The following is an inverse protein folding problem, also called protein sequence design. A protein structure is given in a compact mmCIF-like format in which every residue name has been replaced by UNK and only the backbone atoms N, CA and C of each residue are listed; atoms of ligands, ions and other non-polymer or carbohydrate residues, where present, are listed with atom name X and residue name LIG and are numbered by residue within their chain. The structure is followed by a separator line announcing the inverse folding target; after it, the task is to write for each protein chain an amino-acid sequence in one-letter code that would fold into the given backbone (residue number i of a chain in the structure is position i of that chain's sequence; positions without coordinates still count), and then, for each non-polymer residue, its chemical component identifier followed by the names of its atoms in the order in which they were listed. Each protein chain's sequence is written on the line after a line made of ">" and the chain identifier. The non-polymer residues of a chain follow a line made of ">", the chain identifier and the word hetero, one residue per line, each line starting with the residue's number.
data_IF_475019897147
#
_entry.id   IF_475019897147
#
_cell.length_a   1.000
_cell.length_b   1.000
_cell.length_c   1.000
_cell.angle_alpha   90.00
_cell.angle_beta   90.00
_cell.angle_gamma   90.00
#
_symmetry.space_group_name_H-M   'P 1'
#
loop_
_entity.id
_entity.type
_entity.pdbx_description
1 polymer ?
#
# COMPACT_ATOMS: atom_id res chain seq x y z
N UNK A 1 13.38 50.35 -49.54
CA UNK A 1 12.47 49.35 -49.10
C UNK A 1 12.70 48.24 -48.30
N UNK A 2 12.94 48.12 -47.12
CA UNK A 2 13.64 47.19 -46.29
C UNK A 2 12.03 45.72 -46.03
N UNK A 3 12.59 44.53 -46.59
CA UNK A 3 11.34 43.92 -46.23
C UNK A 3 11.86 43.34 -44.37
N UNK A 4 10.44 43.20 -44.22
CA UNK A 4 10.64 42.82 -42.75
C UNK A 4 10.08 41.45 -42.28
N UNK A 5 11.26 40.79 -42.28
CA UNK A 5 11.00 39.43 -42.06
C UNK A 5 10.46 39.10 -40.67
N UNK A 6 9.04 39.08 -40.60
CA UNK A 6 8.86 38.48 -38.99
C UNK A 6 8.83 37.54 -38.47
N UNK A 7 9.55 37.28 -37.93
CA UNK A 7 9.39 35.55 -37.32
C UNK A 7 8.70 35.39 -36.17
N UNK A 8 8.20 33.99 -36.27
CA UNK A 8 7.66 33.49 -35.79
C UNK A 8 7.90 32.79 -34.99
N UNK A 9 8.48 32.67 -33.34
CA UNK A 9 8.09 31.92 -32.42
C UNK A 9 7.21 30.62 -32.02
N UNK A 10 7.73 29.85 -32.71
CA UNK A 10 7.37 28.38 -32.70
C UNK A 10 7.21 28.40 -30.94
N UNK A 11 6.20 28.46 -29.93
CA UNK A 11 6.07 27.90 -28.69
C UNK A 11 5.90 26.31 -28.54
N UNK A 12 6.84 25.70 -28.72
CA UNK A 12 6.96 23.89 -28.40
C UNK A 12 6.59 23.91 -26.98
N UNK A 13 4.91 23.72 -26.83
CA UNK A 13 4.43 22.98 -25.16
C UNK A 13 5.11 22.14 -24.96
N UNK A 14 5.50 21.61 -24.26
CA UNK A 14 6.46 20.59 -23.40
C UNK A 14 5.26 19.73 -23.35
N UNK A 15 4.92 18.69 -23.76
CA UNK A 15 4.19 17.45 -23.57
C UNK A 15 5.07 16.81 -22.48
N UNK A 16 5.06 16.81 -21.37
CA UNK A 16 5.42 16.25 -20.08
C UNK A 16 4.89 14.61 -20.29
N UNK A 17 5.26 13.55 -20.89
CA UNK A 17 5.15 12.34 -21.25
C UNK A 17 5.57 11.62 -19.39
N UNK A 18 4.16 10.84 -19.52
CA UNK A 18 4.65 10.27 -18.21
C UNK A 18 5.53 9.68 -17.78
N UNK A 19 6.07 9.34 -16.85
CA UNK A 19 7.68 8.71 -16.87
C UNK A 19 7.03 7.09 -16.59
N UNK A 20 7.45 6.50 -17.49
CA UNK A 20 7.50 4.87 -17.28
C UNK A 20 7.42 4.23 -16.38
N UNK A 21 6.03 3.59 -15.87
CA UNK A 21 5.77 2.79 -14.99
C UNK A 21 6.93 1.38 -15.06
N UNK A 22 7.79 1.58 -14.12
CA UNK A 22 8.94 0.46 -14.10
C UNK A 22 8.30 -0.99 -13.74
N UNK A 23 8.68 -2.50 -14.30
CA UNK A 23 8.27 -3.07 -14.05
C UNK A 23 8.06 -3.59 -12.57
N UNK A 24 8.96 -2.96 -11.51
CA UNK A 24 9.03 -3.35 -9.99
C UNK A 24 7.46 -2.21 -9.83
N UNK A 25 7.44 -1.36 -10.04
CA UNK A 25 6.10 -0.54 -9.97
C UNK A 25 5.00 -1.99 -9.64
N UNK A 26 4.81 -2.18 -11.47
CA UNK A 26 3.57 -2.58 -11.75
C UNK A 26 3.68 -4.20 -10.75
N UNK A 27 4.83 -4.81 -10.58
CA UNK A 27 4.69 -5.87 -9.64
C UNK A 27 4.12 -5.36 -8.20
N UNK A 28 4.71 -4.58 -7.75
CA UNK A 28 4.73 -3.68 -6.37
C UNK A 28 3.13 -3.87 -6.29
N UNK A 29 2.55 -3.30 -7.65
CA UNK A 29 0.81 -2.79 -7.52
C UNK A 29 0.23 -3.99 -7.11
N UNK A 30 0.69 -5.05 -7.96
CA UNK A 30 0.26 -6.31 -8.01
C UNK A 30 0.10 -7.02 -6.90
N UNK A 31 1.12 -7.19 -6.20
CA UNK A 31 1.73 -7.54 -4.96
C UNK A 31 0.79 -7.06 -3.76
N UNK A 32 0.59 -5.60 -3.74
CA UNK A 32 -0.12 -4.94 -2.67
C UNK A 32 -1.35 -4.85 -3.27
N UNK A 33 -2.22 -5.11 -3.81
CA UNK A 33 -3.96 -5.04 -4.44
C UNK A 33 -4.56 -5.79 -4.97
N UNK A 34 -3.63 -6.66 -5.81
CA UNK A 34 -4.33 -7.73 -6.73
C UNK A 34 -4.21 -9.17 -6.20
N UNK A 35 -3.06 -9.21 -5.02
CA UNK A 35 -2.64 -11.31 -4.84
C UNK A 35 -3.71 -10.81 -3.80
N UNK A 36 -4.01 -12.01 -3.36
CA UNK A 36 -4.98 -12.06 -2.14
C UNK A 36 -3.77 -12.54 -1.16
N UNK A 37 -4.54 -12.13 0.28
CA UNK A 37 -3.71 -12.51 1.24
C UNK A 37 -2.92 -14.13 1.55
N UNK A 38 -3.19 -14.75 1.27
CA UNK A 38 -3.00 -15.95 1.19
C UNK A 38 -1.66 -16.20 0.48
N UNK A 39 -2.18 -16.00 -0.72
CA UNK A 39 -1.20 -16.27 -1.87
C UNK A 39 0.39 -15.06 -1.72
N UNK A 40 -0.09 -14.05 -1.02
CA UNK A 40 0.71 -12.90 -0.80
C UNK A 40 1.57 -13.48 0.50
N UNK A 41 1.07 -14.18 1.38
CA UNK A 41 2.21 -14.69 2.58
C UNK A 41 3.00 -15.76 2.22
N UNK A 42 2.15 -16.60 1.21
CA UNK A 42 3.17 -17.85 0.83
C UNK A 42 4.14 -17.41 -0.11
N UNK A 43 4.47 -15.95 -1.17
CA UNK A 43 5.03 -15.63 -1.55
C UNK A 43 6.22 -14.73 -0.47
N UNK A 44 5.47 -14.19 0.34
CA UNK A 44 6.56 -13.62 1.61
C UNK A 44 7.17 -14.69 2.18
N UNK A 45 6.80 -16.38 2.36
CA UNK A 45 7.24 -16.71 3.40
C UNK A 45 8.31 -17.71 2.50
N UNK A 46 8.38 -18.02 0.92
CA UNK A 46 9.37 -18.27 0.14
C UNK A 46 10.61 -17.76 -0.37
N UNK A 47 11.79 -18.92 -0.04
CA UNK A 47 13.23 -18.59 -0.13
C UNK A 47 13.36 -17.86 -1.29
N UNK A 48 12.34 -17.90 -2.58
CA UNK A 48 12.41 -17.39 -3.58
C UNK A 48 11.84 -15.83 -4.15
N UNK A 49 11.46 -15.32 -2.90
CA UNK A 49 11.21 -14.19 -2.85
C UNK A 49 11.74 -13.01 -3.59
N UNK A 50 11.37 -12.11 -4.19
CA UNK A 50 11.58 -11.15 -4.92
C UNK A 50 12.67 -10.14 -4.31
N UNK A 51 13.81 -10.26 -4.22
CA UNK A 51 14.87 -9.43 -3.57
C UNK A 51 14.43 -7.89 -3.42
N UNK A 52 13.58 -6.91 -4.66
CA UNK A 52 13.67 -5.66 -4.98
C UNK A 52 12.96 -5.21 -3.58
N UNK A 53 12.51 -6.20 -2.83
CA UNK A 53 11.23 -6.02 -2.10
C UNK A 53 11.88 -5.79 -0.58
N UNK A 54 11.47 -4.88 0.38
CA UNK A 54 11.90 -5.20 2.00
C UNK A 54 10.53 -6.24 1.89
N UNK A 55 10.69 -6.93 2.51
CA UNK A 55 9.20 -8.18 3.16
C UNK A 55 9.22 -7.88 4.87
N UNK A 56 10.16 -7.02 5.32
CA UNK A 56 9.91 -7.09 6.95
C UNK A 56 8.95 -6.93 7.11
N UNK A 57 8.64 -6.93 8.28
CA UNK A 57 7.28 -6.42 9.42
C UNK A 57 7.40 -6.43 10.85
N UNK A 58 7.15 -5.14 11.31
CA UNK A 58 7.39 -5.46 12.71
C UNK A 58 5.86 -5.71 13.35
N UNK A 59 4.57 -6.06 12.40
CA UNK A 59 3.52 -6.77 12.97
C UNK A 59 2.76 -5.83 12.85
N UNK A 60 1.56 -6.11 13.92
CA UNK A 60 0.48 -4.65 14.21
C UNK A 60 0.76 -4.18 15.14
N UNK A 61 2.03 -3.12 15.50
CA UNK A 61 2.60 -2.63 16.41
C UNK A 61 2.17 -0.93 16.44
N UNK A 62 0.70 -0.54 16.81
CA UNK A 62 0.01 -0.18 17.19
C UNK A 62 0.49 0.62 18.54
N UNK A 63 1.38 1.73 19.31
CA UNK A 63 1.50 2.48 20.00
C UNK A 63 0.30 2.65 21.24
N UNK A 64 -0.51 2.48 20.41
CA UNK A 64 -1.69 2.59 21.66
C UNK A 64 -3.02 1.13 21.73
N UNK A 65 -3.12 0.38 20.95
CA UNK A 65 -3.68 -0.90 20.97
C UNK A 65 -2.65 -2.02 21.26
N UNK A 66 -1.42 -2.48 21.13
CA UNK A 66 -0.59 -3.67 21.39
C UNK A 66 -0.89 -3.88 20.23
N UNK A 67 -0.48 -5.72 20.49
CA UNK A 67 -0.27 -6.29 19.21
C UNK A 67 -1.56 -6.97 18.67
N UNK A 68 -1.43 -8.20 17.93
CA UNK A 68 -2.68 -8.38 17.71
C UNK A 68 -3.38 -9.71 18.18
N UNK A 69 -2.42 -9.56 19.86
CA UNK A 69 -2.47 -11.22 20.48
C UNK A 69 -3.78 -11.52 21.06
N UNK A 70 -4.50 -10.48 21.10
CA UNK A 70 -5.94 -11.05 22.74
C UNK A 70 -7.12 -11.41 22.29
N UNK A 71 -6.99 -10.97 20.98
CA UNK A 71 -8.54 -11.14 20.61
C UNK A 71 -8.75 -11.85 19.43
N UNK A 72 -8.03 -11.29 18.20
CA UNK A 72 -7.90 -11.67 16.65
C UNK A 72 -6.78 -11.95 15.62
N UNK A 73 -6.55 -12.21 15.33
CA UNK A 73 -5.43 -12.37 14.39
C UNK A 73 -5.30 -11.70 13.09
N UNK A 74 -4.69 -10.37 13.19
CA UNK A 74 -4.76 -9.97 12.17
C UNK A 74 -2.63 -9.86 11.76
N UNK A 75 -2.28 -10.54 11.96
CA UNK A 75 -0.55 -10.60 11.31
C UNK A 75 -0.58 -10.39 10.30
N UNK A 76 -1.39 -11.60 9.40
CA UNK A 76 -0.99 -11.42 7.63
C UNK A 76 -0.87 -10.25 7.16
N UNK A 77 -2.73 -9.25 7.36
CA UNK A 77 -3.07 -8.20 7.24
C UNK A 77 -2.11 -7.10 7.49
N UNK A 78 -1.30 -6.94 9.00
CA UNK A 78 -0.50 -6.23 8.97
C UNK A 78 1.39 -6.13 8.45
N UNK A 79 1.46 -7.66 7.91
CA UNK A 79 2.37 -7.67 6.88
C UNK A 79 2.30 -6.86 5.49
N UNK A 80 1.04 -7.31 5.05
CA UNK A 80 1.09 -6.61 4.02
C UNK A 80 1.08 -5.17 3.74
N UNK A 81 0.55 -4.58 4.75
CA UNK A 81 0.34 -2.99 5.05
C UNK A 81 2.01 -2.85 5.48
N UNK A 82 2.90 -3.21 6.02
CA UNK A 82 3.75 -2.63 6.20
C UNK A 82 4.66 -3.14 5.01
N UNK A 83 4.77 -3.91 4.20
CA UNK A 83 5.23 -3.94 2.46
C UNK A 83 5.04 -2.80 2.24
N UNK A 84 3.23 -2.55 1.97
CA UNK A 84 3.21 -1.32 1.40
C UNK A 84 3.75 -0.20 1.47
N UNK A 85 3.69 0.37 2.96
CA UNK A 85 4.44 1.48 3.18
C UNK A 85 6.51 1.30 3.48
N UNK A 86 6.53 -0.04 3.29
CA UNK A 86 7.95 0.38 3.28
C UNK A 86 8.33 0.25 1.68
N UNK A 87 7.63 -0.07 0.91
CA UNK A 87 7.97 -0.55 -0.48
C UNK A 87 7.63 1.05 -1.38
N UNK A 88 6.71 1.47 -1.04
CA UNK A 88 6.01 2.25 -2.04
C UNK A 88 6.84 3.88 -1.73
N UNK A 89 7.48 3.73 -0.12
CA UNK A 89 8.08 5.24 0.03
C UNK A 89 9.87 5.24 -0.41
N UNK A 90 10.15 3.81 -0.99
CA UNK A 90 11.29 3.65 -1.27
C UNK A 90 11.84 3.86 -2.99
N UNK A 91 10.55 2.66 -3.80
CA UNK A 91 10.82 2.76 -4.98
C UNK A 91 10.52 3.19 -5.79
N UNK A 92 11.14 3.91 -6.81
CA UNK A 92 11.37 5.09 -7.34
C UNK A 92 11.68 6.02 -7.06
N UNK A 93 12.55 6.06 -5.47
CA UNK A 93 12.92 7.70 -4.75
C UNK A 93 11.55 8.42 -3.86
N UNK A 94 10.15 7.27 -4.31
CA UNK A 94 9.13 7.34 -2.91
C UNK A 94 8.30 8.25 -4.36
N UNK A 95 8.32 8.72 -5.52
CA UNK A 95 7.40 9.64 -6.08
C UNK A 95 5.45 8.86 -6.31
N UNK A 96 5.77 7.79 -6.26
CA UNK A 96 4.50 7.35 -5.66
C UNK A 96 3.78 7.34 -4.50
N UNK A 97 4.69 7.94 -3.48
CA UNK A 97 4.22 8.04 -2.14
C UNK A 97 3.48 9.08 -1.57
N UNK A 98 2.44 9.31 -1.71
CA UNK A 98 1.44 10.01 -1.56
C UNK A 98 0.52 10.16 -0.52
N UNK A 99 -0.63 10.97 -0.48
CA UNK A 99 -1.71 10.45 0.31
C UNK A 99 -2.71 9.31 -0.32
N UNK A 100 -2.95 9.59 -1.58
CA UNK A 100 -4.06 8.49 -2.55
C UNK A 100 -3.00 7.37 -2.44
N UNK A 101 -2.24 7.01 -2.31
CA UNK A 101 -1.71 5.80 -2.38
C UNK A 101 -1.68 4.99 -1.23
N UNK A 102 -1.09 5.82 0.20
CA UNK A 102 -1.19 5.61 1.65
C UNK A 102 -2.87 5.26 1.69
N UNK A 103 -3.40 5.79 1.59
CA UNK A 103 -4.95 5.79 1.77
C UNK A 103 -5.53 4.32 1.22
N UNK A 104 -4.90 3.95 0.05
CA UNK A 104 -5.10 2.71 -0.80
C UNK A 104 -4.33 2.22 0.18
N UNK A 105 -3.72 1.51 0.58
CA UNK A 105 -2.59 0.42 1.26
C UNK A 105 -3.28 0.38 2.91
N UNK A 106 -3.82 1.38 3.72
CA UNK A 106 -4.67 1.27 4.39
C UNK A 106 -5.90 0.82 4.67
N UNK A 107 -6.62 1.02 3.19
CA UNK A 107 -8.12 0.47 2.85
C UNK A 107 -7.66 -0.98 2.52
N UNK A 108 -7.18 -1.49 1.56
CA UNK A 108 -6.46 -2.49 1.53
C UNK A 108 -6.37 -3.07 2.89
N UNK A 109 -5.55 -3.24 3.77
CA UNK A 109 -5.65 -3.32 5.33
C UNK A 109 -6.52 -3.78 5.51
N UNK A 110 -7.88 -2.73 5.79
CA UNK A 110 -8.72 -2.99 6.26
C UNK A 110 -10.07 -3.97 5.78
N UNK A 111 -9.91 -4.00 4.37
CA UNK A 111 -10.09 -5.42 3.51
C UNK A 111 -9.81 -6.66 3.96
N UNK A 112 -8.36 -6.86 3.93
CA UNK A 112 -7.37 -7.82 4.38
C UNK A 112 -8.02 -8.51 6.10
N UNK A 113 -8.25 -7.40 6.94
CA UNK A 113 -8.58 -8.27 8.11
C UNK A 113 -10.19 -8.11 8.02
N UNK A 114 -10.90 -7.47 7.24
CA UNK A 114 -12.70 -8.03 7.35
C UNK A 114 -12.74 -9.42 6.40
N UNK A 115 -11.93 -9.45 5.43
CA UNK A 115 -12.00 -10.79 4.67
C UNK A 115 -11.95 -12.07 5.58
N UNK A 116 -10.38 -11.80 7.04
CA UNK A 116 -10.57 -12.58 8.03
C UNK A 116 -11.51 -12.57 9.28
N UNK A 117 -12.35 -11.59 9.53
CA UNK A 117 -13.01 -11.89 9.92
C UNK A 117 -14.36 -12.22 9.32
N UNK A 118 -14.66 -12.75 8.31
CA UNK A 118 -15.63 -13.16 7.72
C UNK A 118 -16.01 -14.88 7.69
N UNK A 119 -14.93 -15.82 8.21
CA UNK A 119 -15.08 -17.06 8.36
C UNK A 119 -15.57 -17.81 9.67
N UNK A 120 -15.80 -16.55 10.94
CA UNK A 120 -16.22 -16.49 12.10
C UNK A 120 -17.39 -16.31 12.49
N UNK A 121 -17.63 -17.13 13.27
CA UNK A 121 -19.66 -16.79 13.94
C UNK A 121 -19.93 -15.72 13.83
N UNK A 122 -21.29 -15.45 13.91
CA UNK A 122 -21.53 -13.77 13.77
C UNK A 122 -21.64 -13.56 15.02
N UNK A 123 -21.78 -13.92 16.11
CA UNK A 123 -21.09 -13.39 17.41
C UNK A 123 -19.46 -12.49 17.01
N UNK A 124 -18.70 -13.49 16.89
CA UNK A 124 -17.14 -13.10 16.82
C UNK A 124 -17.23 -12.48 16.06
N UNK A 125 -17.49 -12.89 14.52
CA UNK A 125 -17.90 -11.30 13.50
C UNK A 125 -17.55 -10.04 13.97
N UNK A 126 -18.98 -9.68 14.60
CA UNK A 126 -19.03 -8.29 14.74
C UNK A 126 -17.98 -7.77 15.27
N UNK A 127 -17.39 -8.44 16.90
CA UNK A 127 -16.63 -8.41 17.82
C UNK A 127 -15.19 -7.80 16.95
N UNK A 128 -14.88 -8.89 16.09
CA UNK A 128 -14.05 -8.98 15.02
C UNK A 128 -13.91 -7.63 14.23
N UNK A 129 -14.66 -7.64 13.15
CA UNK A 129 -15.21 -6.19 12.53
C UNK A 129 -14.80 -4.82 13.17
N UNK A 130 -14.83 -5.04 14.43
CA UNK A 130 -15.06 -3.80 15.55
C UNK A 130 -13.52 -3.57 15.57
N UNK A 131 -12.66 -4.56 16.11
CA UNK A 131 -11.28 -4.46 16.33
C UNK A 131 -10.64 -4.16 14.83
N UNK A 132 -11.07 -4.44 13.71
CA UNK A 132 -10.75 -3.98 12.68
C UNK A 132 -10.54 -2.55 12.58
N UNK A 133 -11.80 -2.26 12.31
CA UNK A 133 -11.85 -0.69 12.05
C UNK A 133 -10.83 -0.14 13.37
N UNK A 134 -10.61 0.07 15.06
CA UNK A 134 -10.14 0.47 15.57
C UNK A 134 -8.60 0.25 14.60
N UNK A 135 -8.13 -0.76 14.40
CA UNK A 135 -7.10 -0.82 13.60
C UNK A 135 -6.59 0.16 12.92
N UNK A 136 -7.65 -0.06 11.68
CA UNK A 136 -7.69 0.79 10.65
C UNK A 136 -7.70 2.25 10.67
N UNK A 137 -8.67 2.74 11.60
CA UNK A 137 -8.38 4.52 12.43
C UNK A 137 -6.87 4.55 12.70
N UNK A 138 -6.17 4.11 14.06
CA UNK A 138 -5.03 4.32 14.56
C UNK A 138 -4.08 4.25 13.13
N UNK A 139 -4.28 3.46 12.24
CA UNK A 139 -3.43 3.47 11.00
C UNK A 139 -3.22 4.96 10.33
N UNK A 140 -4.72 4.95 10.30
CA UNK A 140 -5.56 6.51 9.39
C UNK A 140 -4.54 8.01 10.57
N UNK A 141 -4.63 7.77 11.71
CA UNK A 141 -4.37 8.72 12.33
C UNK A 141 -2.68 8.87 12.73
N UNK A 142 -2.28 7.90 12.47
CA UNK A 142 -0.84 8.06 12.90
C UNK A 142 0.16 7.60 11.33
N UNK A 143 -0.43 7.17 10.52
CA UNK A 143 0.71 6.89 9.81
C UNK A 143 1.00 7.45 8.59
N UNK A 144 0.25 9.45 9.22
CA UNK A 144 0.25 10.62 8.60
C UNK A 144 -0.69 10.97 7.51
N UNK A 145 -0.54 11.89 7.11
CA UNK A 145 -1.81 12.15 5.96
C UNK A 145 -1.29 11.81 4.22
#
# INVERSE_FOLDING_TARGET
>A
MPLLLSSIALTLFGVSLPSPVTDTDTVLRRLMFSTSLVTFIDLADTPQRDTRFDWSSDGCSAPLIGGTGRTFDFTNACRRHDFGYRNFSRIDRGIWWDAPTRRRIDDKFLSDMLTNCSHRSTRDRLMCRSWALVFYRTVRAYAGP
#
